data_IF_966708605503
#
_entry.id   IF_966708605503
#
_cell.length_a   1.000
_cell.length_b   1.000
_cell.length_c   1.000
_cell.angle_alpha   90.00
_cell.angle_beta   90.00
_cell.angle_gamma   90.00
#
_symmetry.space_group_name_H-M   'P 1'
#
loop_
_entity.id
_entity.type
_entity.pdbx_description
1 polymer ?
#
# COMPACT_ATOMS: atom_id res chain seq x y z
N UNK A 1 -8.73 -5.53 2.55
CA UNK A 1 -8.10 -6.61 3.12
C UNK A 1 -9.76 -7.45 3.78
N UNK A 2 -9.97 -7.03 4.69
CA UNK A 2 -11.51 -8.00 4.61
C UNK A 2 -12.88 -8.64 3.73
N UNK A 3 -12.32 -8.12 2.92
CA UNK A 3 -13.36 -9.04 1.64
C UNK A 3 -11.86 -10.14 0.69
N UNK A 4 -10.59 -9.95 1.46
CA UNK A 4 -9.79 -10.83 0.90
C UNK A 4 -9.75 -12.00 2.04
N UNK A 5 -9.97 -12.03 3.03
CA UNK A 5 -9.98 -12.79 3.97
C UNK A 5 -11.50 -13.85 4.13
N UNK A 6 -12.43 -13.13 3.75
CA UNK A 6 -13.61 -13.44 3.50
C UNK A 6 -14.24 -15.07 2.83
N UNK A 7 -15.38 -15.56 2.83
CA UNK A 7 -15.58 -16.61 1.94
C UNK A 7 -15.96 -15.97 0.49
N UNK A 8 -15.93 -14.39 0.21
CA UNK A 8 -16.56 -14.31 -1.00
C UNK A 8 -15.77 -14.95 -2.46
N UNK A 9 -16.25 -15.30 -3.40
CA UNK A 9 -16.08 -15.92 -4.17
C UNK A 9 -14.82 -15.26 -4.99
N UNK A 10 -13.80 -16.04 -5.22
CA UNK A 10 -12.68 -15.26 -6.46
C UNK A 10 -13.12 -14.89 -7.57
N UNK A 11 -13.71 -15.30 -8.23
CA UNK A 11 -14.95 -15.21 -9.86
C UNK A 11 -16.16 -13.97 -9.76
N UNK A 12 -16.22 -13.76 -8.18
CA UNK A 12 -17.53 -13.00 -8.12
C UNK A 12 -18.07 -11.69 -8.48
N UNK A 13 -19.23 -11.48 -9.04
CA UNK A 13 -19.22 -10.32 -9.75
C UNK A 13 -20.69 -9.50 -9.13
N UNK A 14 -20.44 -8.39 -9.15
CA UNK A 14 -20.94 -7.17 -8.11
C UNK A 14 -22.27 -7.20 -8.89
N UNK A 15 -23.52 -7.44 -8.15
CA UNK A 15 -24.67 -6.80 -8.87
C UNK A 15 -25.45 -5.08 -8.03
N UNK A 16 -26.17 -5.08 -8.64
CA UNK A 16 -26.93 -3.89 -7.54
C UNK A 16 -28.25 -4.88 -6.58
N UNK A 17 -28.24 -4.01 -5.65
CA UNK A 17 -28.55 -5.08 -4.66
C UNK A 17 -28.10 -6.09 -3.65
N UNK A 18 -26.71 -6.24 -4.00
CA UNK A 18 -25.37 -7.12 -3.34
C UNK A 18 -25.06 -6.05 -1.64
N UNK A 19 -25.25 -5.05 -2.06
CA UNK A 19 -24.59 -4.32 -0.88
C UNK A 19 -24.92 -5.16 0.63
N UNK A 20 -25.77 -5.85 0.79
CA UNK A 20 -25.67 -6.68 2.33
C UNK A 20 -25.15 -7.67 1.98
N UNK A 21 -24.74 -8.16 1.16
CA UNK A 21 -23.79 -9.56 0.80
C UNK A 21 -22.52 -9.43 1.09
N UNK A 22 -22.21 -7.88 0.50
CA UNK A 22 -20.89 -7.40 0.65
C UNK A 22 -20.59 -7.25 2.01
N UNK A 23 -21.20 -6.34 2.39
CA UNK A 23 -21.42 -6.51 3.73
C UNK A 23 -20.82 -7.60 5.06
N UNK A 24 -21.95 -8.04 4.66
CA UNK A 24 -21.85 -9.44 5.65
C UNK A 24 -20.30 -10.22 5.15
N UNK A 25 -19.87 -9.80 3.94
CA UNK A 25 -18.29 -10.65 3.60
C UNK A 25 -17.48 -9.95 4.56
N UNK A 26 -17.54 -8.59 4.35
CA UNK A 26 -16.81 -7.53 5.36
C UNK A 26 -16.70 -7.93 6.71
N UNK A 27 -18.02 -8.12 7.51
CA UNK A 27 -17.92 -8.55 8.56
C UNK A 27 -17.02 -9.92 8.87
N UNK A 28 -17.57 -10.48 8.31
CA UNK A 28 -17.15 -11.74 8.15
C UNK A 28 -15.25 -12.26 7.89
N UNK A 29 -14.92 -11.52 6.77
CA UNK A 29 -13.51 -11.46 6.76
C UNK A 29 -12.54 -10.48 8.03
N UNK A 30 -12.96 -9.69 8.72
CA UNK A 30 -12.46 -8.56 9.66
C UNK A 30 -12.36 -9.35 10.81
N UNK A 31 -13.55 -10.16 11.22
CA UNK A 31 -14.13 -11.31 12.35
C UNK A 31 -12.78 -12.27 12.10
N UNK A 32 -12.56 -12.62 10.80
CA UNK A 32 -11.48 -13.80 10.28
C UNK A 32 -9.65 -13.25 10.56
N UNK A 33 -9.78 -12.46 10.18
CA UNK A 33 -8.47 -11.77 10.67
C UNK A 33 -7.89 -11.40 11.85
N UNK A 34 -9.30 -10.67 12.57
CA UNK A 34 -8.75 -9.74 13.77
C UNK A 34 -8.71 -8.58 13.17
N UNK A 35 -8.59 -7.30 14.19
CA UNK A 35 -8.54 -5.87 13.80
C UNK A 35 -7.03 -5.02 13.03
N UNK A 36 -5.71 -6.10 14.43
CA UNK A 36 -4.86 -5.73 14.26
C UNK A 36 -4.47 -6.34 12.56
N UNK A 37 -4.36 -7.35 12.47
CA UNK A 37 -3.59 -7.86 10.95
C UNK A 37 -4.69 -7.65 9.91
N UNK A 38 -6.08 -6.80 10.06
CA UNK A 38 -6.26 -6.27 9.08
C UNK A 38 -6.30 -5.17 8.80
N UNK A 39 -5.39 -4.04 9.93
CA UNK A 39 -4.86 -2.95 9.52
C UNK A 39 -3.52 -3.07 9.31
N UNK A 40 -2.71 -3.99 9.38
CA UNK A 40 -1.29 -4.45 9.19
C UNK A 40 -1.20 -4.38 7.52
N UNK A 41 -2.52 -5.64 7.50
CA UNK A 41 -2.23 -6.08 6.04
C UNK A 41 -2.85 -5.18 5.18
N UNK A 42 -3.94 -3.77 5.25
CA UNK A 42 -4.09 -2.93 4.81
C UNK A 42 -2.86 -1.82 4.38
N UNK A 43 -1.94 -1.68 5.87
CA UNK A 43 -0.90 -0.89 5.56
C UNK A 43 0.20 -1.60 4.63
N UNK A 44 0.79 -2.67 4.49
CA UNK A 44 1.23 -2.96 4.01
C UNK A 44 1.22 -3.19 2.23
N UNK A 45 -0.30 -3.63 1.98
CA UNK A 45 -0.60 -3.76 0.81
C UNK A 45 -0.59 -2.47 0.11
N UNK A 46 -1.70 -1.09 0.57
CA UNK A 46 -0.86 0.47 -0.02
C UNK A 46 0.65 0.65 -0.01
N UNK A 47 1.36 0.54 1.01
CA UNK A 47 2.82 0.86 0.72
C UNK A 47 3.36 0.03 -0.04
N UNK A 48 3.26 -1.68 -0.33
CA UNK A 48 3.99 -1.99 -1.34
C UNK A 48 2.99 -1.65 -3.07
N UNK A 49 2.15 -1.27 -3.23
CA UNK A 49 1.13 -0.34 -4.43
C UNK A 49 1.58 0.85 -4.87
N UNK A 50 2.20 1.44 -3.49
CA UNK A 50 2.84 2.84 -3.85
C UNK A 50 4.42 2.59 -4.47
N UNK A 51 4.95 1.47 -3.72
CA UNK A 51 6.40 1.25 -4.32
C UNK A 51 6.30 0.18 -5.77
N UNK A 52 5.19 -0.31 -6.10
CA UNK A 52 5.19 -1.46 -7.13
C UNK A 52 6.10 -1.56 -8.28
N UNK A 53 6.69 -0.19 -9.24
CA UNK A 53 7.34 0.58 -10.30
C UNK A 53 8.38 -0.04 -9.74
N UNK A 54 9.32 0.50 -8.40
CA UNK A 54 10.49 0.27 -8.02
C UNK A 54 10.39 -0.64 -6.73
N UNK A 55 9.64 -1.62 -6.62
CA UNK A 55 9.56 -2.49 -5.33
C UNK A 55 10.97 -3.43 -5.33
N UNK A 56 11.92 -3.83 -4.72
CA UNK A 56 12.90 -4.35 -4.48
C UNK A 56 12.19 -6.36 -4.46
N UNK A 57 13.64 -6.92 -4.87
CA UNK A 57 13.17 -8.36 -5.02
C UNK A 57 12.42 -8.94 -3.67
N UNK A 58 13.04 -8.62 -2.06
CA UNK A 58 12.55 -9.03 -1.16
C UNK A 58 10.63 -8.49 -1.05
N UNK A 59 10.75 -6.85 -1.28
CA UNK A 59 9.09 -6.67 -1.10
C UNK A 59 8.59 -7.21 -1.79
N UNK A 60 8.89 -7.98 -2.96
CA UNK A 60 8.05 -8.95 -3.83
C UNK A 60 7.42 -9.81 -3.48
N UNK A 61 8.92 -10.24 -3.05
CA UNK A 61 8.85 -11.91 -2.20
C UNK A 61 7.75 -11.48 -1.12
N UNK A 62 7.68 -10.79 0.16
CA UNK A 62 7.06 -10.92 1.09
C UNK A 62 5.79 -10.56 0.63
N UNK A 63 4.99 -9.24 -0.44
CA UNK A 63 4.16 -9.20 -0.55
C UNK A 63 3.34 -10.54 -1.10
N UNK A 64 4.28 -11.08 -1.91
CA UNK A 64 3.33 -12.72 -2.28
C UNK A 64 3.53 -13.70 -1.41
N UNK A 65 4.21 -13.83 -0.32
CA UNK A 65 3.75 -14.55 0.74
C UNK A 65 2.70 -14.13 1.65
N UNK A 66 2.39 -13.07 1.81
CA UNK A 66 0.93 -11.98 2.52
C UNK A 66 0.07 -12.53 1.80
N UNK A 67 0.10 -12.29 0.30
CA UNK A 67 -1.21 -12.54 -0.66
C UNK A 67 -1.01 -13.34 -1.81
N UNK A 68 -1.01 -14.63 -1.32
CA UNK A 68 -0.23 -15.92 -2.36
C UNK A 68 -1.63 -15.65 -3.60
N UNK A 69 -2.44 -15.35 -3.64
CA UNK A 69 -3.85 -15.61 -4.46
C UNK A 69 -4.04 -13.82 -4.66
N UNK A 70 -3.12 -13.67 -6.43
CA UNK A 70 -3.15 -12.14 -6.55
C UNK A 70 -4.54 -12.05 -7.42
N UNK A 71 -5.19 -12.74 -8.10
CA UNK A 71 -6.77 -12.63 -8.23
C UNK A 71 -7.57 -12.27 -7.42
N UNK A 72 -7.99 -13.14 -6.00
CA UNK A 72 -8.49 -12.52 -5.25
C UNK A 72 -8.14 -11.39 -4.60
N UNK A 73 -7.36 -10.98 -4.29
CA UNK A 73 -6.41 -9.87 -3.98
C UNK A 73 -6.79 -8.93 -4.66
N UNK A 74 -6.84 -8.90 -6.32
CA UNK A 74 -7.22 -7.74 -6.92
C UNK A 74 -8.78 -7.76 -6.65
N UNK A 75 -9.43 -8.76 -6.88
CA UNK A 75 -11.20 -8.87 -6.53
C UNK A 75 -11.76 -8.30 -5.49
N UNK A 76 -11.04 -8.57 -4.42
CA UNK A 76 -11.51 -8.12 -3.31
C UNK A 76 -11.07 -6.70 -2.93
N UNK A 77 -9.75 -5.66 -4.06
CA UNK A 77 -10.01 -4.41 -3.92
C UNK A 77 -10.81 -3.60 -5.01
N UNK A 78 -11.48 -4.22 -6.39
CA UNK A 78 -12.20 -4.23 -6.83
C UNK A 78 -13.75 -3.30 -6.77
N UNK A 79 -13.54 -4.73 -5.65
CA UNK A 79 -15.09 -4.59 -4.85
C UNK A 79 -15.16 -3.78 -3.78
N UNK A 80 -14.11 -3.66 -3.01
CA UNK A 80 -13.94 -2.54 -1.99
C UNK A 80 -14.15 -0.87 -2.73
N UNK A 81 -13.74 -1.07 -3.92
CA UNK A 81 -13.42 0.47 -4.59
C UNK A 81 -15.35 1.04 -4.89
N UNK A 82 -15.69 0.00 -5.12
CA UNK A 82 -17.05 0.85 -5.32
C UNK A 82 -17.64 0.60 -4.42
N UNK A 83 -17.32 -0.07 -3.13
CA UNK A 83 -18.04 0.74 -2.20
C UNK A 83 -17.82 1.63 -0.98
N UNK A 84 -16.59 2.27 -1.42
CA UNK A 84 -15.89 3.40 -0.77
C UNK A 84 -15.89 4.33 -1.36
N UNK A 85 -16.21 4.35 -2.56
CA UNK A 85 -16.38 5.30 -3.65
C UNK A 85 -17.14 7.17 -3.29
N UNK A 86 -18.25 6.80 -2.02
CA UNK A 86 -19.10 7.60 -1.83
C UNK A 86 -18.93 8.12 -0.66
N UNK A 87 -17.63 6.99 -0.21
CA UNK A 87 -17.45 7.53 1.52
C UNK A 87 -16.83 8.78 2.16
N UNK A 88 -16.78 9.75 2.28
CA UNK A 88 -16.06 10.95 2.35
C UNK A 88 -15.44 10.04 3.55
N UNK A 89 -13.73 10.54 3.21
CA UNK A 89 -12.26 10.17 4.01
C UNK A 89 -12.21 11.15 4.99
N UNK A 90 -12.11 11.24 5.76
CA UNK A 90 -11.66 12.79 6.56
C UNK A 90 -10.15 12.66 6.79
N UNK A 91 -9.60 14.01 6.91
CA UNK A 91 -8.29 14.52 7.04
C UNK A 91 -6.84 13.35 7.38
N UNK A 92 -7.77 13.48 8.86
CA UNK A 92 -6.50 12.92 9.75
C UNK A 92 -6.75 10.98 9.01
N UNK A 93 -7.81 10.45 8.36
CA UNK A 93 -8.03 9.11 7.42
C UNK A 93 -6.67 9.55 6.51
N UNK A 94 -6.46 10.65 5.38
CA UNK A 94 -5.70 11.05 4.56
C UNK A 94 -4.29 11.29 4.95
N UNK A 95 -4.17 11.84 6.21
CA UNK A 95 -2.53 11.93 6.07
C UNK A 95 -2.17 10.80 7.01
N UNK A 96 -3.11 9.99 7.53
CA UNK A 96 -2.50 8.64 8.15
C UNK A 96 -2.25 7.54 6.74
N UNK A 97 -3.05 7.52 5.81
CA UNK A 97 -2.79 6.95 4.17
C UNK A 97 -1.56 7.44 3.46
N UNK A 98 -1.15 8.51 3.98
CA UNK A 98 0.41 8.93 3.36
C UNK A 98 1.18 8.67 3.66
N UNK A 99 1.58 7.81 5.42
CA UNK A 99 2.61 7.55 6.43
C UNK A 99 2.52 5.70 5.65
N UNK A 100 3.05 5.20 4.72
CA UNK A 100 2.89 3.64 4.43
C UNK A 100 3.80 3.15 5.21
N UNK A 101 3.53 1.92 5.64
CA UNK A 101 4.43 0.81 5.95
C UNK A 101 4.64 0.24 4.67
N UNK A 102 6.02 -0.66 4.47
CA UNK A 102 6.40 -1.79 3.70
C UNK A 102 7.39 -2.87 4.20
N UNK A 103 6.86 -4.06 3.50
CA UNK A 103 7.45 -5.01 4.43
C UNK A 103 8.66 -5.12 3.03
N UNK A 104 9.69 -5.88 4.26
CA UNK A 104 11.13 -6.22 3.27
C UNK A 104 11.88 -4.82 3.32
N UNK A 105 13.28 -4.58 3.28
CA UNK A 105 14.09 -4.02 3.06
C UNK A 105 13.72 -2.57 2.16
N UNK A 106 13.45 -1.42 2.32
CA UNK A 106 13.18 -0.30 1.47
C UNK A 106 14.14 0.22 0.55
N UNK A 107 14.42 0.95 -0.93
CA UNK A 107 15.42 1.11 -1.27
C UNK A 107 16.30 2.55 -0.43
N UNK A 108 15.50 3.11 -0.14
CA UNK A 108 15.90 4.82 0.68
C UNK A 108 16.52 4.33 2.04
N UNK A 109 16.54 2.92 2.53
CA UNK A 109 16.68 2.71 3.66
C UNK A 109 16.78 3.74 5.30
N UNK A 110 15.60 4.30 5.03
CA UNK A 110 14.79 4.73 5.67
C UNK A 110 14.84 6.44 5.99
N UNK A 111 15.68 6.63 4.92
CA UNK A 111 16.16 7.90 4.79
C UNK A 111 15.56 9.03 3.88
N UNK A 112 14.32 8.19 3.52
CA UNK A 112 13.58 9.15 2.53
C UNK A 112 13.83 9.17 1.00
N UNK A 113 14.83 9.32 0.90
CA UNK A 113 15.67 9.43 -0.34
C UNK A 113 16.45 8.16 -0.97
N UNK A 114 16.31 7.60 -2.20
CA UNK A 114 17.19 6.76 -3.22
C UNK A 114 17.64 7.70 -3.98
N UNK A 115 19.05 7.39 -4.40
CA UNK A 115 20.10 7.59 -5.70
C UNK A 115 19.08 6.25 -6.60
N UNK A 116 18.76 6.99 -7.69
CA UNK A 116 18.75 6.62 -9.23
C UNK A 116 19.34 6.91 -10.30
N UNK A 117 20.17 5.60 -11.16
CA UNK A 117 21.09 5.87 -11.77
C UNK A 117 20.13 6.06 -13.01
N UNK A 118 19.52 6.77 -13.87
CA UNK A 118 18.78 6.74 -15.04
C UNK A 118 19.84 6.20 -16.79
N UNK A 119 21.01 6.46 -16.69
CA UNK A 119 22.02 5.82 -17.73
C UNK A 119 23.31 4.74 -17.16
N UNK A 120 22.73 3.38 -17.23
CA UNK A 120 23.55 2.30 -16.81
C UNK A 120 24.98 2.67 -17.43
N UNK A 121 25.03 3.06 -18.61
CA UNK A 121 26.37 3.30 -19.21
C UNK A 121 27.03 4.40 -19.21
N UNK A 122 26.29 5.40 -18.13
CA UNK A 122 26.70 6.75 -17.59
C UNK A 122 26.37 6.66 -15.76
N UNK A 123 27.21 6.01 -15.46
CA UNK A 123 26.54 5.75 -13.91
C UNK A 123 26.71 6.69 -12.70
N UNK A 124 27.61 8.11 -13.37
CA UNK A 124 27.63 9.10 -12.67
C UNK A 124 26.88 10.22 -12.85
N UNK A 125 25.64 10.03 -13.76
CA UNK A 125 24.44 10.76 -13.87
C UNK A 125 23.14 9.89 -12.99
N UNK A 126 23.75 10.52 -11.75
CA UNK A 126 22.58 9.81 -10.54
C UNK A 126 21.85 10.71 -10.24
N UNK A 127 20.20 10.76 -9.72
CA UNK A 127 19.92 11.89 -9.05
C UNK A 127 19.10 10.83 -7.52
N UNK A 128 19.21 11.85 -6.80
CA UNK A 128 18.55 11.65 -5.63
C UNK A 128 16.49 12.03 -5.85
N UNK A 129 16.49 10.35 -5.88
CA UNK A 129 14.76 10.26 -5.99
C UNK A 129 14.27 10.22 -4.32
N UNK A 130 13.15 11.26 -4.53
CA UNK A 130 12.06 11.25 -2.97
C UNK A 130 11.58 9.99 -2.92
N UNK A 131 11.51 8.80 -1.44
CA UNK A 131 10.56 8.16 -1.34
C UNK A 131 9.26 8.07 -1.54
N UNK A 132 8.33 7.46 -2.02
CA UNK A 132 7.30 7.84 -1.91
C UNK A 132 6.58 7.23 -0.95
N UNK A 133 6.91 6.43 -0.05
CA UNK A 133 6.61 5.93 0.97
C UNK A 133 7.39 6.71 2.56
N UNK A 134 8.54 6.95 2.43
CA UNK A 134 9.45 7.44 3.38
C UNK A 134 9.70 9.68 3.38
N UNK A 135 9.36 9.77 1.80
CA UNK A 135 9.22 10.99 1.97
C UNK A 135 8.49 11.63 0.58
N UNK A 136 7.06 11.25 0.95
CA UNK A 136 5.77 11.57 -0.43
C UNK A 136 6.09 12.79 -1.13
N UNK A 137 6.11 14.07 -0.09
CA UNK A 137 6.70 15.26 -0.37
C UNK A 137 8.04 16.03 -1.07
N UNK A 138 8.92 15.28 -1.16
CA UNK A 138 10.04 15.10 -1.64
C UNK A 138 10.56 16.48 -1.06
N UNK A 139 10.41 16.63 0.13
CA UNK A 139 10.92 18.14 1.01
C UNK A 139 12.28 17.39 1.22
N UNK A 140 13.46 18.17 1.04
CA UNK A 140 14.66 18.53 1.38
C UNK A 140 14.62 19.16 3.15
N UNK A 141 14.70 18.26 4.01
CA UNK A 141 15.55 19.52 5.31
C UNK A 141 16.49 20.29 4.53
N UNK A 142 16.48 21.86 4.74
CA UNK A 142 17.44 22.12 4.68
C UNK A 142 18.30 22.28 6.18
N UNK A 143 19.68 23.07 5.96
CA UNK A 143 20.16 21.98 7.14
C UNK A 143 20.23 23.14 8.43
N UNK A 144 19.46 23.21 9.14
CA UNK A 144 19.28 24.02 10.32
C UNK A 144 20.68 25.10 10.08
N UNK A 145 20.86 26.31 10.56
CA UNK A 145 21.84 26.98 10.46
C UNK A 145 22.14 26.81 11.83
N UNK A 146 23.58 25.86 12.17
CA UNK A 146 23.67 26.13 13.63
C UNK A 146 24.49 27.56 13.62
N UNK A 147 23.73 28.58 14.36
CA UNK A 147 24.04 29.90 14.67
C UNK A 147 24.81 29.63 16.02
N UNK A 148 26.45 29.27 15.24
CA UNK A 148 27.43 29.32 16.73
C UNK A 148 27.61 30.73 17.69
#
# INVERSE_FOLDING_TARGET
>A
MALYASDKPTKYAYKRGDEAQVEAWIVQGALRMGLEDLYESAEFLRGYRMLSHVATSEQKKVHRARFPQAARLNRAESLASLTLLMIEVSDVARERNGRVQVEGACLCGGTGWSEFCFDPDEPTDSALVACPGHNPKGLMQTPRRVYA
#
